data_IF_279503216937
#
_entry.id   IF_279503216937
#
_cell.length_a   1.000
_cell.length_b   1.000
_cell.length_c   1.000
_cell.angle_alpha   90.00
_cell.angle_beta   90.00
_cell.angle_gamma   90.00
#
_symmetry.space_group_name_H-M   'P 1'
#
loop_
_entity.id
_entity.type
_entity.pdbx_description
1 polymer ?
#
# COMPACT_ATOMS: atom_id res chain seq x y z
N UNK A 1 -12.30 25.82 -15.47
CA UNK A 1 -12.96 24.59 -15.30
C UNK A 1 -11.63 24.64 -13.50
N UNK A 2 -12.64 23.62 -12.85
CA UNK A 2 -12.02 23.63 -11.02
C UNK A 2 -11.61 22.13 -11.17
N UNK A 3 -10.90 21.92 -9.93
CA UNK A 3 -10.25 21.12 -10.00
C UNK A 3 -10.62 19.38 -10.19
N UNK A 4 -12.08 19.63 -9.65
CA UNK A 4 -13.01 17.88 -10.14
C UNK A 4 -13.26 18.27 -11.21
N UNK A 5 -13.50 19.48 -12.18
CA UNK A 5 -13.51 18.95 -13.49
C UNK A 5 -12.45 18.38 -14.54
N UNK A 6 -11.13 18.93 -14.16
CA UNK A 6 -10.09 18.52 -14.32
C UNK A 6 -10.11 16.64 -13.97
N UNK A 7 -9.87 16.79 -12.62
CA UNK A 7 -10.06 15.23 -12.29
C UNK A 7 -10.82 13.83 -13.31
N UNK A 8 -11.95 14.66 -13.14
CA UNK A 8 -12.80 13.90 -14.44
C UNK A 8 -12.72 13.88 -15.59
N UNK A 9 -11.82 14.65 -16.24
CA UNK A 9 -11.69 14.50 -17.75
C UNK A 9 -10.28 13.11 -17.72
N UNK A 10 -9.60 13.55 -16.75
CA UNK A 10 -8.24 12.90 -16.73
C UNK A 10 -8.57 11.02 -16.50
N UNK A 11 -9.90 10.94 -15.80
CA UNK A 11 -10.42 9.76 -14.97
C UNK A 11 -11.13 9.01 -16.38
N UNK A 12 -11.63 9.90 -17.45
CA UNK A 12 -11.88 9.32 -18.70
C UNK A 12 -10.46 9.16 -19.33
N UNK A 13 -9.36 9.59 -19.70
CA UNK A 13 -8.13 9.22 -20.08
C UNK A 13 -7.45 8.10 -19.73
N UNK A 14 -7.87 7.69 -18.20
CA UNK A 14 -7.11 6.77 -17.45
C UNK A 14 -7.81 5.61 -16.62
N UNK A 15 -8.17 4.61 -16.71
CA UNK A 15 -8.65 3.64 -16.18
C UNK A 15 -8.43 3.68 -14.78
N UNK A 16 -9.10 3.53 -13.94
CA UNK A 16 -8.95 3.43 -12.29
C UNK A 16 -8.05 1.65 -12.55
N UNK A 17 -7.26 2.04 -11.61
CA UNK A 17 -6.55 0.79 -11.66
C UNK A 17 -5.38 1.12 -9.94
N UNK A 18 -5.62 -0.22 -9.05
CA UNK A 18 -5.14 -0.40 -8.07
C UNK A 18 -3.41 -0.05 -7.87
N UNK A 19 -2.56 1.31 -7.84
CA UNK A 19 -1.37 1.78 -7.52
C UNK A 19 -0.17 0.77 -6.74
N UNK A 20 -1.07 0.47 -5.37
CA UNK A 20 -0.31 -0.82 -4.61
C UNK A 20 -1.20 -1.55 -3.81
N UNK A 21 -0.96 -2.82 -3.26
CA UNK A 21 -2.10 -3.42 -2.39
C UNK A 21 -0.77 -4.61 -1.41
N UNK A 22 -1.43 -4.53 0.02
CA UNK A 22 -0.66 -5.49 0.49
C UNK A 22 -1.46 -7.08 0.66
N UNK A 23 -0.54 -8.46 0.40
CA UNK A 23 -1.53 -9.35 0.43
C UNK A 23 -1.05 -10.03 1.54
N UNK A 24 -2.22 -11.14 1.52
CA UNK A 24 -1.30 -12.52 2.26
C UNK A 24 -0.30 -12.40 2.46
N UNK A 25 0.32 -12.94 1.00
CA UNK A 25 1.93 -13.35 0.81
C UNK A 25 2.56 -11.99 1.25
N UNK A 26 2.47 -10.95 1.18
CA UNK A 26 3.31 -10.09 1.43
C UNK A 26 3.54 -10.11 2.86
N UNK A 27 2.24 -10.07 4.02
CA UNK A 27 2.55 -10.25 5.26
C UNK A 27 2.99 -11.84 5.51
N UNK A 28 3.24 -13.19 5.20
CA UNK A 28 3.77 -13.93 4.99
C UNK A 28 5.45 -14.08 4.70
N UNK A 29 5.89 -13.30 4.08
CA UNK A 29 7.29 -12.81 3.64
C UNK A 29 7.87 -12.32 4.73
N UNK A 30 7.22 -10.95 5.19
CA UNK A 30 7.48 -10.28 6.36
C UNK A 30 7.36 -10.90 7.80
N UNK A 31 6.68 -12.20 7.77
CA UNK A 31 6.76 -13.21 8.74
C UNK A 31 7.86 -14.02 9.12
N UNK A 32 8.11 -14.38 7.57
CA UNK A 32 9.46 -15.08 7.77
C UNK A 32 10.34 -14.82 7.81
N UNK A 33 10.73 -13.31 6.85
CA UNK A 33 11.93 -12.62 7.27
C UNK A 33 11.95 -12.66 8.81
N UNK A 34 11.10 -11.87 9.74
CA UNK A 34 11.47 -12.06 11.10
C UNK A 34 11.35 -12.94 12.12
N UNK A 35 11.02 -14.15 11.58
CA UNK A 35 10.92 -15.04 12.92
C UNK A 35 12.23 -16.68 12.03
N UNK A 36 12.22 -16.58 10.66
CA UNK A 36 12.84 -17.34 10.11
C UNK A 36 11.97 -18.90 9.96
N UNK A 37 12.81 -19.72 10.11
CA UNK A 37 11.75 -21.24 10.23
C UNK A 37 11.01 -21.57 11.25
N UNK A 38 11.14 -20.48 12.36
CA UNK A 38 9.81 -20.49 12.87
C UNK A 38 8.70 -20.45 12.81
N UNK A 39 8.92 -19.37 12.00
CA UNK A 39 7.60 -19.33 11.46
C UNK A 39 6.92 -20.22 10.67
N UNK A 40 7.45 -21.39 10.58
CA UNK A 40 6.66 -22.82 10.21
C UNK A 40 5.79 -23.75 11.47
N UNK A 41 5.84 -22.78 12.75
CA UNK A 41 5.34 -23.39 13.61
C UNK A 41 3.88 -22.59 13.97
N UNK A 42 3.81 -21.84 13.37
CA UNK A 42 3.00 -20.97 13.04
C UNK A 42 1.18 -21.64 13.17
N UNK A 43 0.56 -21.31 13.48
CA UNK A 43 -0.84 -21.84 13.24
C UNK A 43 -1.83 -21.01 12.24
N UNK A 44 -2.25 -21.64 11.77
CA UNK A 44 -3.30 -20.48 10.89
C UNK A 44 -4.16 -19.31 11.85
N UNK A 45 -4.69 -19.52 12.61
CA UNK A 45 -5.34 -18.75 13.40
C UNK A 45 -3.86 -17.51 13.60
N UNK A 46 -2.53 -17.58 14.18
CA UNK A 46 -1.71 -17.26 14.60
C UNK A 46 -1.05 -16.09 13.06
N UNK A 47 -1.45 -16.75 12.02
CA UNK A 47 -1.29 -16.04 10.55
C UNK A 47 -2.75 -15.25 10.31
N UNK A 48 -3.67 -15.25 10.63
CA UNK A 48 -4.70 -14.55 10.93
C UNK A 48 -4.78 -13.31 11.58
N UNK A 49 -4.21 -13.71 12.78
CA UNK A 49 -3.88 -12.90 14.14
C UNK A 49 -2.93 -11.61 13.34
N UNK A 50 -1.75 -12.46 12.50
CA UNK A 50 -1.25 -10.96 11.86
C UNK A 50 -1.45 -10.59 11.07
N UNK A 51 -2.13 -11.09 10.16
CA UNK A 51 -2.99 -9.95 8.60
C UNK A 51 -4.14 -8.94 9.53
N UNK A 52 -5.08 -9.42 10.99
CA UNK A 52 -5.35 -8.39 11.43
C UNK A 52 -4.91 -7.39 12.30
N UNK A 53 -3.31 -7.45 12.56
CA UNK A 53 -2.66 -6.93 13.32
C UNK A 53 -2.39 -5.77 12.16
N UNK A 54 -1.17 -6.11 11.36
CA UNK A 54 -1.09 -5.63 10.13
C UNK A 54 -2.04 -4.58 9.56
N UNK A 55 -3.39 -4.97 9.17
CA UNK A 55 -4.53 -4.24 8.70
C UNK A 55 -5.01 -2.74 10.28
N UNK A 56 -4.60 -3.26 11.21
CA UNK A 56 -5.09 -2.02 12.30
C UNK A 56 -3.88 -1.27 12.40
N UNK A 57 -2.79 -1.58 12.14
CA UNK A 57 -1.60 -0.68 12.08
C UNK A 57 -1.90 -0.16 10.68
N UNK A 58 -1.92 -0.47 9.84
CA UNK A 58 -2.47 0.59 8.40
C UNK A 58 -3.26 2.13 8.72
N UNK A 59 -4.56 0.99 9.05
CA UNK A 59 -5.94 1.82 9.17
C UNK A 59 -5.64 2.94 10.46
N UNK A 60 -4.73 3.04 11.44
CA UNK A 60 -4.06 3.58 12.75
C UNK A 60 -2.90 4.75 12.14
N UNK A 61 -1.58 4.68 11.15
CA UNK A 61 -0.76 4.78 11.48
C UNK A 61 -0.20 5.29 9.77
N UNK A 62 -1.14 4.93 9.10
CA UNK A 62 -1.21 5.15 7.15
C UNK A 62 -1.67 6.54 6.68
N UNK A 63 -0.97 7.45 6.55
CA UNK A 63 -1.94 8.72 5.80
C UNK A 63 -1.23 8.26 4.34
N UNK A 64 -2.38 7.76 3.38
CA UNK A 64 -2.23 7.56 2.07
C UNK A 64 -1.65 8.49 1.13
N UNK A 65 -2.20 9.93 1.76
CA UNK A 65 -1.62 11.28 0.91
C UNK A 65 -0.34 11.86 1.09
N UNK A 66 0.07 11.31 2.77
CA UNK A 66 2.33 11.66 2.54
C UNK A 66 2.52 10.60 1.15
N UNK A 67 2.06 9.52 1.27
CA UNK A 67 2.79 8.54 0.23
C UNK A 67 2.71 9.21 -1.40
N UNK A 68 1.35 9.44 -1.64
CA UNK A 68 1.08 10.16 -2.92
C UNK A 68 1.80 11.36 -3.18
N UNK A 69 2.00 12.16 -2.34
CA UNK A 69 2.74 13.67 -2.30
C UNK A 69 4.21 13.44 -2.11
N UNK A 70 4.89 12.34 -1.85
CA UNK A 70 6.26 11.55 -1.89
C UNK A 70 6.61 11.15 -3.49
N UNK A 71 5.33 10.42 -3.87
CA UNK A 71 5.93 10.38 -5.42
C UNK A 71 5.76 11.17 -6.47
N UNK A 72 4.45 11.86 -6.00
CA UNK A 72 4.63 13.12 -6.66
C UNK A 72 5.57 14.01 -7.30
N UNK A 73 5.92 14.57 -6.00
CA UNK A 73 7.11 15.21 -5.79
C UNK A 73 8.73 14.56 -6.48
N UNK A 74 8.74 13.50 -6.58
CA UNK A 74 9.59 12.89 -7.15
C UNK A 74 9.69 12.44 -8.03
N UNK A 75 8.46 12.41 -9.35
CA UNK A 75 7.72 12.75 -10.48
C UNK A 75 8.09 13.86 -11.10
N UNK A 76 7.87 14.93 -10.49
CA UNK A 76 8.09 16.28 -11.03
C UNK A 76 9.52 16.64 -11.05
N UNK A 77 10.50 16.17 -10.05
CA UNK A 77 12.08 16.48 -10.54
C UNK A 77 12.31 15.66 -11.74
N UNK A 78 11.37 14.40 -11.70
CA UNK A 78 12.43 13.60 -12.99
C UNK A 78 12.20 14.11 -14.60
N UNK A 79 11.00 14.71 -14.37
CA UNK A 79 9.83 15.35 -15.46
C UNK A 79 10.70 16.34 -15.72
N UNK A 80 11.11 17.40 -14.67
CA UNK A 80 12.03 18.83 -14.92
C UNK A 80 13.02 18.58 -15.48
N UNK A 81 14.12 17.35 -15.01
CA UNK A 81 15.32 16.71 -15.87
C UNK A 81 15.30 16.76 -17.61
#
# INVERSE_FOLDING_TARGET
MNHKEIASQLSQTFPSEVIFTITMETVMSAIVRRLGVEALTLSPDDLRLAREEVQIAIDHNLDERDFIDIGLDAWEIVRKL
#
